data_IF_425838397809
#
_entry.id   IF_425838397809
#
_cell.length_a   1.000
_cell.length_b   1.000
_cell.length_c   1.000
_cell.angle_alpha   90.00
_cell.angle_beta   90.00
_cell.angle_gamma   90.00
#
_symmetry.space_group_name_H-M   'P 1'
#
loop_
_entity.id
_entity.type
_entity.pdbx_description
1 polymer ?
#
# COMPACT_ATOMS: atom_id res chain seq x y z
N UNK A 1 27.55 44.00 28.05
CA UNK A 1 26.43 44.50 27.17
C UNK A 1 26.00 43.77 26.01
N UNK A 2 26.36 42.62 25.61
CA UNK A 2 26.60 42.51 24.16
C UNK A 2 24.97 41.07 24.17
N UNK A 3 24.52 40.31 25.07
CA UNK A 3 23.60 39.24 25.17
C UNK A 3 22.42 39.44 24.98
N UNK A 4 22.13 40.78 25.21
CA UNK A 4 20.72 41.07 25.37
C UNK A 4 20.00 41.38 23.97
N UNK A 5 21.37 41.97 23.08
CA UNK A 5 20.62 42.20 21.68
C UNK A 5 20.38 41.16 20.56
N UNK A 6 20.83 39.72 20.63
CA UNK A 6 20.63 38.42 20.08
C UNK A 6 19.67 37.89 20.40
N UNK A 7 18.69 37.84 21.44
CA UNK A 7 17.43 37.36 21.70
C UNK A 7 16.59 37.62 21.39
N UNK A 8 16.68 39.07 20.94
CA UNK A 8 15.44 39.86 19.93
C UNK A 8 15.35 39.61 18.69
N UNK A 9 16.42 39.36 18.17
CA UNK A 9 16.50 38.82 16.81
C UNK A 9 15.96 37.67 16.73
N UNK A 10 16.00 36.33 17.29
CA UNK A 10 15.98 34.83 17.42
C UNK A 10 14.21 34.68 17.30
N UNK A 11 13.37 35.71 18.39
CA UNK A 11 11.96 36.04 18.68
C UNK A 11 11.40 36.45 17.28
N UNK A 12 12.18 37.46 16.51
CA UNK A 12 11.69 37.76 15.57
C UNK A 12 11.72 36.61 14.29
N UNK A 13 12.43 35.85 14.00
CA UNK A 13 12.61 34.88 13.45
C UNK A 13 11.06 33.64 13.69
N UNK A 14 11.19 33.44 14.71
CA UNK A 14 10.22 32.36 15.37
C UNK A 14 8.99 32.74 14.93
N UNK A 15 8.51 34.36 14.72
CA UNK A 15 7.38 35.18 14.58
C UNK A 15 7.53 35.36 13.21
N UNK A 16 8.71 35.24 12.16
CA UNK A 16 7.95 34.50 10.84
C UNK A 16 6.44 33.55 11.11
N UNK A 17 5.53 34.51 11.12
CA UNK A 17 4.11 34.08 11.07
C UNK A 17 4.07 33.46 9.86
N UNK A 18 4.27 31.81 10.28
CA UNK A 18 3.48 30.42 9.42
C UNK A 18 1.81 31.26 9.67
N UNK A 19 1.57 32.50 8.55
CA UNK A 19 -0.02 32.36 8.51
C UNK A 19 -0.37 31.41 7.59
N UNK A 20 -0.40 30.16 7.77
CA UNK A 20 -1.03 29.43 7.46
C UNK A 20 -2.51 29.66 7.24
N UNK A 21 -3.43 30.54 6.04
CA UNK A 21 -4.33 30.34 5.86
C UNK A 21 -5.14 29.00 5.97
N UNK A 22 -5.39 28.41 7.42
CA UNK A 22 -6.40 27.70 6.82
C UNK A 22 -7.88 27.91 6.48
N UNK A 23 -7.82 26.53 5.29
CA UNK A 23 -9.38 27.25 4.37
C UNK A 23 -10.29 26.91 5.64
N UNK A 24 -10.39 27.57 6.64
CA UNK A 24 -11.24 27.37 7.35
C UNK A 24 -12.95 27.60 6.86
N UNK A 25 -14.04 26.50 6.89
CA UNK A 25 -15.33 26.17 6.49
C UNK A 25 -15.72 25.82 7.91
N UNK A 26 -16.80 26.44 7.50
CA UNK A 26 -17.77 26.00 9.67
C UNK A 26 -17.99 24.38 8.80
N UNK A 27 -18.95 23.82 10.28
CA UNK A 27 -18.86 22.41 10.17
C UNK A 27 -20.28 21.90 9.27
N UNK A 28 -20.83 23.74 8.87
CA UNK A 28 -22.18 23.52 7.83
C UNK A 28 -22.05 23.50 6.71
N UNK A 29 -20.87 24.22 6.36
CA UNK A 29 -20.13 24.41 5.14
C UNK A 29 -19.56 23.58 4.91
N UNK A 30 -19.04 23.02 5.97
CA UNK A 30 -18.09 21.58 5.37
C UNK A 30 -19.01 20.85 4.62
N UNK A 31 -20.63 20.11 5.46
CA UNK A 31 -21.06 19.53 5.48
C UNK A 31 -22.38 20.07 4.03
N UNK A 32 -22.10 20.45 3.47
CA UNK A 32 -22.96 21.05 2.60
C UNK A 32 -22.24 20.43 1.08
N UNK A 33 -21.32 20.03 1.17
CA UNK A 33 -20.50 19.24 0.46
C UNK A 33 -20.28 17.77 0.20
N UNK A 34 -20.29 16.85 -0.77
CA UNK A 34 -20.23 15.99 -1.06
C UNK A 34 -19.20 15.36 -0.58
N UNK A 35 -19.64 14.12 0.10
CA UNK A 35 -19.09 12.80 0.45
C UNK A 35 -17.74 12.80 -0.13
N UNK A 36 -16.74 13.00 0.33
CA UNK A 36 -15.07 13.08 -0.26
C UNK A 36 -14.87 11.27 -0.93
N UNK A 37 -14.76 10.27 0.34
CA UNK A 37 -15.30 8.80 0.12
C UNK A 37 -16.57 8.48 0.78
N UNK A 38 -17.06 7.68 -0.17
CA UNK A 38 -18.03 6.92 -0.23
C UNK A 38 -17.60 5.34 -0.70
N UNK A 39 -18.47 4.22 0.44
CA UNK A 39 -17.78 3.10 0.18
C UNK A 39 -19.20 2.53 0.16
N UNK A 40 -19.66 1.85 -0.68
CA UNK A 40 -20.81 0.56 -0.58
C UNK A 40 -20.09 -0.57 0.13
N UNK A 41 -21.13 -1.18 0.21
CA UNK A 41 -21.09 -2.87 1.41
C UNK A 41 -20.55 -3.44 0.14
N UNK A 42 -18.45 -3.96 0.11
CA UNK A 42 -18.56 -4.83 -0.50
C UNK A 42 -19.43 -6.13 -0.92
N UNK A 43 -19.30 -6.66 0.44
CA UNK A 43 -19.64 -7.67 0.46
C UNK A 43 -21.00 -8.31 0.38
N UNK A 44 -22.22 -7.35 1.16
CA UNK A 44 -23.55 -7.29 0.13
C UNK A 44 -23.54 -7.28 -0.96
N UNK A 45 -22.67 -6.80 -1.69
CA UNK A 45 -22.63 -6.80 -3.66
C UNK A 45 -22.31 -7.59 -4.14
N UNK A 46 -21.49 -8.45 -3.44
CA UNK A 46 -20.88 -9.71 -3.82
C UNK A 46 -21.72 -10.86 -3.69
N UNK A 47 -23.03 -11.10 -3.05
CA UNK A 47 -23.90 -11.39 -2.54
C UNK A 47 -25.09 -11.33 -3.72
N UNK A 48 -24.90 -10.86 -4.69
CA UNK A 48 -25.57 -10.63 -6.22
C UNK A 48 -24.85 -11.37 -7.18
N UNK A 49 -24.39 -12.09 -6.78
CA UNK A 49 -23.71 -13.27 -7.59
C UNK A 49 -23.29 -12.63 -9.20
N UNK A 50 -23.98 -12.93 -9.96
CA UNK A 50 -24.28 -12.75 -11.32
C UNK A 50 -24.58 -11.35 -12.03
N UNK A 51 -25.22 -10.80 -10.97
CA UNK A 51 -25.19 -9.30 -10.70
C UNK A 51 -24.55 -8.41 -10.07
N UNK A 52 -24.02 -9.29 -9.26
CA UNK A 52 -22.37 -8.38 -8.45
C UNK A 52 -21.65 -7.42 -9.38
N UNK A 53 -21.91 -6.20 -9.05
CA UNK A 53 -20.42 -5.33 -9.93
C UNK A 53 -20.32 -3.93 -9.45
N UNK A 54 -19.04 -4.03 -8.81
CA UNK A 54 -18.74 -3.27 -7.45
C UNK A 54 -17.82 -2.07 -8.14
N UNK A 55 -17.54 -1.03 -8.56
CA UNK A 55 -16.98 -0.20 -9.04
C UNK A 55 -16.26 0.43 -8.10
N UNK A 56 -14.94 0.87 -7.76
CA UNK A 56 -14.11 1.76 -7.16
C UNK A 56 -13.57 2.90 -8.60
N UNK A 57 -14.50 4.20 -8.23
CA UNK A 57 -14.03 5.38 -9.35
C UNK A 57 -13.66 7.07 -8.52
N UNK A 58 -13.31 7.80 -9.31
CA UNK A 58 -12.64 9.19 -9.30
C UNK A 58 -13.16 9.96 -10.10
N UNK A 59 -14.31 10.41 -9.15
CA UNK A 59 -15.19 11.41 -9.97
C UNK A 59 -14.73 12.57 -9.61
N UNK A 60 -14.63 13.54 -10.92
CA UNK A 60 -13.90 15.10 -10.91
C UNK A 60 -15.09 15.72 -10.75
N UNK A 61 -15.53 16.49 -9.66
CA UNK A 61 -16.27 17.87 -9.77
C UNK A 61 -16.24 19.27 -10.42
N UNK A 62 -16.52 19.00 -11.14
CA UNK A 62 -16.90 20.48 -11.93
C UNK A 62 -18.29 21.50 -11.91
N UNK A 63 -18.36 23.10 -11.67
CA UNK A 63 -19.55 23.43 -12.22
C UNK A 63 -20.53 23.54 -13.27
N UNK A 64 -22.17 22.89 -12.83
CA UNK A 64 -22.79 22.68 -13.95
C UNK A 64 -22.50 23.89 -14.89
N UNK A 65 -22.60 25.35 -14.58
CA UNK A 65 -22.36 26.52 -14.84
C UNK A 65 -21.27 27.05 -14.38
N UNK A 66 -20.31 27.65 -15.19
CA UNK A 66 -18.80 27.88 -14.79
C UNK A 66 -19.42 29.23 -14.83
N UNK A 67 -20.23 30.01 -15.59
CA UNK A 67 -20.42 31.32 -15.47
C UNK A 67 -20.72 31.88 -14.30
N UNK A 68 -21.68 30.97 -13.50
CA UNK A 68 -22.56 31.16 -12.08
C UNK A 68 -22.21 29.69 -11.57
N UNK A 69 -21.01 29.93 -10.64
CA UNK A 69 -20.67 28.58 -9.88
C UNK A 69 -21.40 28.71 -8.44
N UNK A 70 -22.15 27.67 -8.17
CA UNK A 70 -23.05 26.93 -7.12
C UNK A 70 -22.10 27.30 -5.78
N UNK A 71 -22.63 28.16 -4.55
CA UNK A 71 -21.86 28.54 -3.49
C UNK A 71 -20.92 26.75 -3.32
N UNK A 72 -21.87 25.80 -2.93
CA UNK A 72 -20.83 24.84 -2.89
C UNK A 72 -19.49 24.17 -3.75
N UNK A 73 -19.48 25.21 -4.77
CA UNK A 73 -18.28 24.67 -5.53
C UNK A 73 -17.08 25.74 -4.87
N UNK A 74 -17.69 27.55 -4.65
CA UNK A 74 -16.72 28.06 -4.01
C UNK A 74 -15.93 27.69 -2.66
N UNK A 75 -16.78 26.75 -1.53
CA UNK A 75 -16.27 25.95 -0.74
C UNK A 75 -15.19 24.52 -1.00
N UNK A 76 -16.02 24.19 -1.92
CA UNK A 76 -14.98 22.77 -2.20
C UNK A 76 -13.73 23.83 -3.29
N UNK A 77 -13.54 24.60 -3.94
CA UNK A 77 -12.39 25.38 -3.74
C UNK A 77 -11.42 25.88 -3.06
N UNK A 78 -11.86 26.78 -2.18
CA UNK A 78 -11.40 27.11 -0.71
C UNK A 78 -10.60 26.04 0.11
N UNK A 79 -11.33 24.83 0.00
CA UNK A 79 -11.10 23.92 1.13
C UNK A 79 -9.74 22.89 0.26
N UNK A 80 -10.33 22.82 -1.30
CA UNK A 80 -9.02 21.93 -2.51
C UNK A 80 -7.66 22.60 -2.31
N UNK A 81 -7.74 24.13 -2.39
CA UNK A 81 -6.74 24.53 -2.44
C UNK A 81 -5.62 25.00 -1.76
N UNK A 82 -6.23 24.16 0.04
CA UNK A 82 -5.60 24.44 0.79
C UNK A 82 -4.28 22.96 0.98
N UNK A 83 -3.10 22.71 0.73
CA UNK A 83 -2.11 21.68 0.45
C UNK A 83 -2.50 20.59 1.75
N UNK A 84 -2.49 20.85 2.56
CA UNK A 84 -2.94 19.99 4.25
C UNK A 84 -4.44 19.39 3.83
N UNK A 85 -4.83 19.97 2.99
CA UNK A 85 -6.29 19.42 2.78
C UNK A 85 -6.28 18.43 2.01
N UNK A 86 -7.63 17.38 1.83
CA UNK A 86 -8.01 16.60 0.45
C UNK A 86 -8.67 17.49 -0.34
N UNK A 87 -8.29 16.94 -1.98
CA UNK A 87 -8.91 17.62 -3.32
C UNK A 87 -10.28 17.36 -2.87
N UNK A 88 -10.93 18.21 -2.30
CA UNK A 88 -12.85 17.86 -2.28
C UNK A 88 -13.42 18.17 -3.89
N UNK A 89 -12.48 18.47 -5.31
CA UNK A 89 -12.77 18.31 -5.82
C UNK A 89 -12.65 16.88 -6.68
N UNK A 90 -12.11 15.93 -5.93
CA UNK A 90 -12.21 14.82 -6.20
C UNK A 90 -12.56 13.32 -5.69
N UNK A 91 -13.66 13.54 -6.12
CA UNK A 91 -14.51 12.42 -5.08
C UNK A 91 -13.96 10.98 -5.07
N UNK A 92 -13.63 10.48 -4.09
CA UNK A 92 -13.02 8.77 -4.34
C UNK A 92 -14.26 7.36 -3.83
N UNK A 93 -15.15 7.36 -4.56
CA UNK A 93 -16.15 6.36 -4.63
C UNK A 93 -15.73 4.94 -4.83
N UNK A 94 -16.45 4.10 -3.69
CA UNK A 94 -16.59 2.56 -4.67
C UNK A 94 -18.30 2.41 -4.33
N UNK A 95 -18.56 2.01 -5.10
CA UNK A 95 -20.25 1.72 -5.47
C UNK A 95 -20.44 0.28 -5.83
N UNK A 96 -21.83 -0.47 -5.84
CA UNK A 96 -22.48 -1.42 -6.29
C UNK A 96 -23.13 -0.59 -7.19
N UNK A 97 -22.64 -1.24 -8.19
CA UNK A 97 -23.42 -0.78 -9.51
C UNK A 97 -24.65 -0.69 -9.32
N UNK A 98 -25.64 -2.62 -9.19
CA UNK A 98 -27.33 -2.28 -9.31
C UNK A 98 -27.79 -2.00 -8.46
N UNK A 99 -27.21 -1.12 -6.89
CA UNK A 99 -27.65 -0.88 -6.55
C UNK A 99 -27.91 0.45 -6.30
N UNK A 100 -26.77 1.50 -6.32
CA UNK A 100 -26.09 2.81 -6.57
C UNK A 100 -26.40 3.53 -7.60
N UNK A 101 -26.78 2.80 -8.98
CA UNK A 101 -26.47 3.23 -10.23
C UNK A 101 -27.39 2.16 -11.21
N UNK A 102 -28.29 1.59 -11.16
CA UNK A 102 -29.56 0.32 -11.17
C UNK A 102 -29.93 1.01 -12.56
N UNK A 103 -29.78 1.77 -13.43
CA UNK A 103 -30.11 2.13 -14.93
C UNK A 103 -28.49 1.57 -15.59
N UNK A 104 -27.21 1.10 -15.33
CA UNK A 104 -26.13 1.01 -15.46
C UNK A 104 -25.88 -0.45 -15.77
N UNK A 105 -25.66 -0.98 -17.53
CA UNK A 105 -25.80 -2.49 -17.62
C UNK A 105 -24.05 -2.93 -17.12
N UNK A 106 -24.19 -3.96 -16.43
CA UNK A 106 -22.75 -4.64 -16.17
C UNK A 106 -21.71 -4.58 -17.83
N UNK A 107 -20.99 -4.60 -17.96
CA UNK A 107 -19.62 -4.30 -19.00
C UNK A 107 -18.19 -4.50 -18.24
N UNK A 108 -17.39 -4.38 -18.64
CA UNK A 108 -16.30 -4.90 -18.97
C UNK A 108 -15.78 -2.60 -18.34
N UNK A 109 -15.01 -2.88 -17.15
CA UNK A 109 -14.10 -1.92 -17.08
C UNK A 109 -13.50 -1.17 -18.41
N UNK A 110 -13.17 -1.67 -19.23
CA UNK A 110 -12.71 -0.45 -20.63
C UNK A 110 -14.13 -0.43 -21.15
N UNK A 111 -15.06 -0.86 -20.96
CA UNK A 111 -16.03 -0.61 -22.39
C UNK A 111 -16.16 0.96 -21.44
N UNK A 112 -16.30 2.12 -22.76
CA UNK A 112 -17.03 3.03 -23.19
C UNK A 112 -18.36 2.97 -22.86
N UNK A 113 -19.51 2.22 -22.65
CA UNK A 113 -20.15 2.50 -22.38
C UNK A 113 -20.58 2.70 -20.75
N UNK A 114 -19.78 2.00 -20.06
CA UNK A 114 -20.24 1.41 -18.39
C UNK A 114 -20.14 2.93 -18.14
N UNK A 115 -18.32 3.52 -18.53
CA UNK A 115 -18.15 4.80 -17.73
C UNK A 115 -19.03 6.46 -18.48
N UNK A 116 -19.87 5.78 -19.33
CA UNK A 116 -20.85 7.26 -19.97
C UNK A 116 -21.80 6.86 -18.89
N UNK A 117 -22.30 5.65 -18.67
CA UNK A 117 -23.76 5.19 -17.63
C UNK A 117 -23.07 5.68 -16.34
N UNK A 118 -22.51 5.47 -15.95
CA UNK A 118 -21.97 5.64 -14.30
C UNK A 118 -21.55 7.03 -14.62
N UNK A 119 -21.03 7.75 -15.15
CA UNK A 119 -20.79 9.30 -15.20
C UNK A 119 -22.23 10.24 -15.53
N UNK A 120 -23.18 9.71 -15.98
CA UNK A 120 -24.37 9.95 -16.20
C UNK A 120 -24.93 9.86 -14.95
N UNK A 121 -25.23 8.76 -14.56
CA UNK A 121 -25.68 8.37 -12.93
C UNK A 121 -25.12 9.37 -11.94
N UNK A 122 -23.88 9.56 -11.67
CA UNK A 122 -23.43 10.52 -10.82
C UNK A 122 -23.66 12.22 -11.16
N UNK A 123 -23.66 12.75 -12.66
CA UNK A 123 -23.75 14.27 -12.88
C UNK A 123 -25.93 14.03 -12.51
N UNK A 124 -26.70 12.93 -12.67
CA UNK A 124 -27.79 13.11 -12.46
C UNK A 124 -27.48 13.50 -10.78
N UNK A 125 -27.28 12.43 -9.76
CA UNK A 125 -26.91 12.14 -8.93
C UNK A 125 -26.48 14.15 -8.29
N UNK A 126 -25.62 14.64 -8.58
CA UNK A 126 -25.04 16.14 -7.92
C UNK A 126 -25.75 17.80 -8.76
N UNK A 127 -26.53 17.23 -9.88
CA UNK A 127 -27.36 18.22 -10.60
C UNK A 127 -27.73 19.27 -9.34
N UNK A 128 -28.44 18.62 -8.40
CA UNK A 128 -29.51 19.69 -7.84
C UNK A 128 -28.93 20.15 -6.89
N UNK A 129 -27.22 19.80 -6.77
CA UNK A 129 -26.69 20.99 -6.40
C UNK A 129 -25.82 21.98 -7.02
N UNK A 130 -25.71 22.08 -8.15
CA UNK A 130 -25.47 22.67 -9.43
C UNK A 130 -23.98 22.21 -10.24
N UNK A 131 -23.47 20.83 -9.31
CA UNK A 131 -22.42 19.96 -9.84
C UNK A 131 -22.77 19.35 -11.22
N UNK A 132 -21.79 19.28 -11.80
CA UNK A 132 -21.03 17.85 -12.80
C UNK A 132 -20.16 17.47 -12.63
N UNK A 133 -19.74 16.27 -13.42
CA UNK A 133 -18.51 16.23 -13.69
C UNK A 133 -17.60 14.85 -14.49
N UNK A 134 -16.50 13.88 -13.80
CA UNK A 134 -16.43 13.25 -14.79
C UNK A 134 -15.37 12.16 -14.32
N UNK A 135 -15.77 11.09 -14.84
CA UNK A 135 -14.73 9.86 -13.71
C UNK A 135 -13.72 10.06 -14.87
N UNK A 136 -12.77 10.31 -13.88
CA UNK A 136 -11.09 10.31 -14.13
C UNK A 136 -10.11 8.59 -14.32
N UNK A 137 -10.94 7.95 -13.44
CA UNK A 137 -10.64 7.18 -12.82
C UNK A 137 -11.32 5.56 -12.31
N UNK A 138 -11.46 4.62 -13.17
CA UNK A 138 -12.43 3.61 -12.58
C UNK A 138 -12.01 2.24 -12.59
N UNK A 139 -11.96 1.07 -11.66
CA UNK A 139 -11.74 0.11 -11.95
C UNK A 139 -12.89 -0.93 -11.62
N UNK A 140 -13.21 -1.78 -11.54
CA UNK A 140 -14.65 -2.70 -11.24
C UNK A 140 -14.29 -4.14 -10.85
N UNK A 141 -15.05 -4.74 -10.04
CA UNK A 141 -14.66 -6.15 -9.33
C UNK A 141 -16.54 -6.98 -9.28
N UNK A 142 -16.02 -8.29 -9.97
CA UNK A 142 -16.87 -9.01 -9.87
C UNK A 142 -16.97 -9.99 -8.99
N UNK A 143 -17.83 -10.94 -9.08
CA UNK A 143 -18.02 -11.98 -7.92
C UNK A 143 -16.17 -13.35 -8.61
N UNK A 144 -15.86 -12.94 -9.78
CA UNK A 144 -14.60 -13.98 -10.16
C UNK A 144 -13.56 -12.40 -10.06
N UNK A 145 -12.29 -13.43 -9.43
CA UNK A 145 -11.26 -12.33 -8.94
C UNK A 145 -10.85 -12.02 -10.50
N UNK A 146 -10.26 -11.00 -10.98
CA UNK A 146 -10.09 -10.31 -11.67
C UNK A 146 -8.26 -10.87 -12.36
N UNK A 147 -7.68 -11.58 -11.04
CA UNK A 147 -5.79 -11.89 -11.07
C UNK A 147 -6.50 -13.48 -10.89
N UNK A 148 -6.90 -14.38 -11.58
CA UNK A 148 -6.97 -15.41 -10.99
C UNK A 148 -5.21 -16.72 -10.66
N UNK A 149 -5.20 -16.91 -9.76
CA UNK A 149 -3.76 -17.23 -9.51
C UNK A 149 -3.40 -18.57 -10.90
N UNK A 150 -2.18 -18.18 -11.43
CA UNK A 150 -1.84 -19.06 -12.40
C UNK A 150 -1.06 -20.12 -11.76
N UNK A 151 -0.42 -20.43 -12.73
CA UNK A 151 0.80 -22.14 -12.67
C UNK A 151 2.20 -21.54 -12.33
N UNK A 152 2.29 -20.06 -12.71
CA UNK A 152 3.49 -19.37 -12.23
C UNK A 152 3.51 -19.01 -11.03
N UNK A 153 2.30 -18.44 -10.15
CA UNK A 153 2.50 -18.09 -8.82
C UNK A 153 2.26 -19.47 -8.29
N UNK A 154 1.60 -20.57 -8.23
CA UNK A 154 1.99 -21.58 -7.85
C UNK A 154 3.62 -22.27 -7.77
N UNK A 155 4.25 -22.38 -9.21
CA UNK A 155 5.70 -22.79 -9.08
C UNK A 155 6.68 -21.36 -8.19
N UNK A 156 6.22 -20.27 -8.49
CA UNK A 156 7.04 -19.50 -7.89
C UNK A 156 6.83 -19.06 -5.99
N UNK A 157 5.52 -20.06 -5.40
CA UNK A 157 5.13 -19.98 -4.49
C UNK A 157 6.11 -21.62 -3.42
N UNK A 158 5.52 -22.26 -4.41
CA UNK A 158 6.59 -23.63 -4.33
C UNK A 158 8.00 -23.50 -3.82
N UNK A 159 8.75 -23.20 -5.14
CA UNK A 159 10.24 -22.20 -5.07
C UNK A 159 10.67 -21.45 -3.54
N UNK A 160 9.72 -20.50 -3.38
CA UNK A 160 9.99 -19.36 -2.25
C UNK A 160 9.81 -20.44 -1.14
N UNK A 161 9.25 -21.40 -0.80
CA UNK A 161 8.48 -22.29 -0.12
C UNK A 161 10.20 -23.70 0.26
N UNK A 162 10.51 -24.39 -0.59
CA UNK A 162 11.57 -24.97 -0.59
C UNK A 162 12.65 -24.05 -0.57
N UNK A 163 13.33 -22.77 -0.48
CA UNK A 163 14.01 -22.01 -0.50
C UNK A 163 14.38 -21.62 0.91
N UNK A 164 12.95 -21.14 1.57
CA UNK A 164 12.89 -20.87 3.20
C UNK A 164 13.05 -22.11 3.61
N UNK A 165 12.39 -23.40 3.37
CA UNK A 165 13.35 -24.69 4.33
C UNK A 165 14.36 -24.77 4.31
N UNK A 166 15.55 -24.21 3.02
CA UNK A 166 16.91 -24.52 2.87
C UNK A 166 17.53 -23.88 3.64
N UNK A 167 17.00 -22.55 4.18
CA UNK A 167 17.30 -21.40 5.01
C UNK A 167 17.41 -22.13 6.32
N UNK A 168 15.95 -22.16 6.19
CA UNK A 168 16.02 -22.61 8.10
C UNK A 168 16.61 -23.99 8.30
N UNK A 169 16.24 -24.97 7.59
CA UNK A 169 17.10 -25.77 7.87
C UNK A 169 18.88 -26.17 7.79
N UNK A 170 19.68 -24.96 7.31
CA UNK A 170 21.21 -24.62 7.08
C UNK A 170 21.22 -23.32 8.16
N UNK A 171 20.48 -23.07 8.58
CA UNK A 171 20.35 -21.61 9.87
C UNK A 171 20.15 -22.76 10.95
N UNK A 172 19.22 -23.80 11.34
CA UNK A 172 19.34 -24.04 12.62
C UNK A 172 20.68 -25.23 12.65
N UNK A 173 21.12 -25.86 11.60
CA UNK A 173 22.11 -26.81 11.64
C UNK A 173 23.49 -26.19 11.84
N UNK A 174 23.66 -25.32 11.07
CA UNK A 174 24.92 -24.32 11.69
C UNK A 174 24.72 -23.81 12.86
N UNK A 175 23.74 -23.21 13.37
CA UNK A 175 23.22 -22.54 14.84
C UNK A 175 23.67 -23.99 15.90
N UNK A 176 23.19 -25.24 15.93
CA UNK A 176 23.80 -26.31 16.39
C UNK A 176 25.08 -26.51 16.39
N UNK A 177 25.37 -26.49 14.93
CA UNK A 177 26.90 -26.98 15.32
C UNK A 177 27.89 -25.81 16.32
N UNK A 178 27.47 -24.64 16.01
CA UNK A 178 27.92 -23.14 16.26
C UNK A 178 27.96 -23.64 18.01
N UNK A 179 26.75 -23.99 18.85
CA UNK A 179 26.36 -23.90 19.95
C UNK A 179 27.10 -24.99 20.91
N UNK A 180 27.26 -25.75 20.19
CA UNK A 180 27.78 -27.23 20.31
C UNK A 180 29.29 -27.55 20.94
N UNK A 181 30.35 -27.27 20.10
CA UNK A 181 31.54 -27.15 20.15
C UNK A 181 32.45 -26.53 18.82
N UNK A 182 33.64 -25.99 18.69
CA UNK A 182 34.33 -25.29 17.80
C UNK A 182 34.96 -26.64 17.18
N UNK A 183 34.87 -27.62 17.84
CA UNK A 183 35.57 -28.81 16.74
C UNK A 183 34.46 -29.55 16.07
N UNK A 184 33.44 -29.14 16.50
CA UNK A 184 32.48 -29.94 15.63
C UNK A 184 31.78 -28.98 14.32
N UNK A 185 32.12 -27.80 14.20
CA UNK A 185 31.93 -26.47 13.89
C UNK A 185 32.82 -26.57 12.48
N UNK A 186 34.50 -26.97 13.01
CA UNK A 186 35.02 -26.91 11.95
C UNK A 186 35.04 -28.13 10.99
N UNK A 187 34.97 -29.52 11.60
CA UNK A 187 34.48 -30.30 10.90
C UNK A 187 33.29 -30.27 10.06
N UNK A 188 32.28 -29.78 10.53
CA UNK A 188 30.89 -29.54 9.16
C UNK A 188 31.80 -28.49 8.15
N UNK A 189 32.58 -27.31 8.90
CA UNK A 189 33.14 -26.66 7.19
C UNK A 189 34.12 -26.85 7.09
N UNK A 190 35.03 -28.37 6.96
CA UNK A 190 35.36 -28.92 6.01
C UNK A 190 35.08 -29.58 5.06
N UNK A 191 34.20 -29.85 4.94
CA UNK A 191 32.91 -30.57 4.21
C UNK A 191 32.34 -29.85 2.98
N UNK A 192 32.64 -30.40 1.79
CA UNK A 192 31.89 -29.35 0.48
C UNK A 192 30.64 -29.30 1.04
N UNK A 193 29.88 -30.01 1.38
CA UNK A 193 27.96 -29.74 1.65
C UNK A 193 27.82 -29.11 3.02
N UNK A 194 28.88 -29.13 3.84
CA UNK A 194 28.72 -28.29 4.80
C UNK A 194 29.19 -26.42 5.04
N UNK A 195 29.76 -25.88 3.77
CA UNK A 195 30.47 -25.23 3.33
C UNK A 195 29.01 -24.37 2.34
N UNK A 196 28.43 -25.25 1.51
CA UNK A 196 27.58 -24.88 0.90
C UNK A 196 26.44 -25.06 1.73
N UNK A 197 25.73 -25.47 2.26
CA UNK A 197 24.60 -25.50 3.44
C UNK A 197 24.89 -24.14 4.18
N UNK A 198 26.30 -23.94 5.09
CA UNK A 198 26.38 -23.25 5.71
C UNK A 198 26.63 -21.92 4.87
N UNK A 199 26.05 -21.41 3.35
CA UNK A 199 26.48 -20.50 2.95
C UNK A 199 24.97 -19.74 2.81
N UNK A 200 24.05 -21.05 3.20
CA UNK A 200 22.77 -20.08 3.39
C UNK A 200 22.11 -19.75 4.63
N UNK A 201 23.28 -19.75 5.43
CA UNK A 201 22.45 -19.64 7.05
C UNK A 201 22.49 -18.20 7.46
N UNK A 202 21.88 -17.46 8.10
CA UNK A 202 21.69 -16.22 8.16
C UNK A 202 22.90 -16.16 9.18
N UNK A 203 23.03 -16.88 10.42
CA UNK A 203 23.80 -16.45 11.35
C UNK A 203 25.15 -16.07 10.75
N UNK A 204 25.68 -17.11 10.19
CA UNK A 204 26.93 -16.89 9.36
C UNK A 204 26.76 -15.51 8.72
N UNK A 205 26.31 -15.21 7.63
CA UNK A 205 25.93 -14.17 6.48
C UNK A 205 25.85 -12.84 7.75
N UNK A 206 25.06 -13.18 8.75
CA UNK A 206 25.17 -11.70 9.15
C UNK A 206 26.31 -11.03 10.42
N UNK A 207 27.22 -12.16 10.56
CA UNK A 207 28.31 -12.38 11.51
C UNK A 207 29.31 -11.42 10.52
N UNK A 208 29.41 -11.81 9.16
CA UNK A 208 30.23 -11.87 7.71
C UNK A 208 29.78 -10.44 7.23
N UNK A 209 28.71 -9.49 7.80
CA UNK A 209 28.06 -8.05 7.54
C UNK A 209 28.93 -7.81 8.66
N UNK A 210 28.88 -8.24 9.80
CA UNK A 210 29.21 -7.23 11.13
C UNK A 210 30.62 -7.25 11.43
N UNK A 211 31.33 -7.86 10.49
CA UNK A 211 33.06 -8.40 11.12
C UNK A 211 33.32 -6.90 9.73
N UNK A 212 34.24 -6.05 10.42
CA UNK A 212 34.84 -4.86 10.24
C UNK A 212 36.60 -5.45 9.74
N UNK A 213 36.54 -5.80 8.40
CA UNK A 213 38.55 -5.63 8.12
C UNK A 213 39.36 -4.60 8.57
N UNK A 214 39.75 -4.61 9.36
CA UNK A 214 40.50 -3.86 9.86
C UNK A 214 42.33 -3.97 9.50
N UNK A 215 42.83 -4.18 8.12
CA UNK A 215 43.77 -3.84 7.62
C UNK A 215 43.97 -2.97 6.78
N UNK A 216 45.15 -2.18 6.90
CA UNK A 216 45.61 -1.05 6.65
C UNK A 216 45.40 -1.05 5.25
N UNK A 217 45.99 -2.05 4.32
CA UNK A 217 45.51 -1.94 2.86
C UNK A 217 43.76 -2.09 2.45
N UNK A 218 42.75 -2.75 3.10
CA UNK A 218 41.96 -2.63 3.42
C UNK A 218 41.05 -0.91 3.08
N UNK A 219 41.97 -0.04 3.80
CA UNK A 219 41.67 1.25 4.05
C UNK A 219 41.78 1.96 2.67
N UNK A 220 42.74 1.52 1.96
CA UNK A 220 42.57 2.53 0.41
C UNK A 220 41.99 1.90 -0.63
N UNK A 221 41.49 0.71 -0.41
CA UNK A 221 40.30 0.15 -1.67
C UNK A 221 39.28 0.34 -0.94
N UNK A 222 38.56 1.44 -0.12
CA UNK A 222 37.60 1.55 0.89
C UNK A 222 36.57 1.49 -0.34
N UNK A 223 36.30 2.14 -1.78
CA UNK A 223 35.71 2.00 -2.64
C UNK A 223 35.18 0.77 -3.46
N UNK A 224 36.18 -0.72 -3.09
CA UNK A 224 35.61 -1.50 -3.37
C UNK A 224 35.18 -2.38 -2.75
N UNK A 225 35.19 -2.37 -1.40
CA UNK A 225 34.16 -2.59 -0.01
C UNK A 225 32.85 -2.24 -0.15
N UNK A 226 32.42 -1.24 -0.90
CA UNK A 226 31.39 -0.85 -1.14
C UNK A 226 30.71 -1.99 -2.04
N UNK A 227 31.12 -2.71 -3.12
CA UNK A 227 30.94 -3.82 -3.99
C UNK A 227 30.48 -4.86 -3.24
N UNK A 228 31.81 -5.04 -2.34
CA UNK A 228 31.84 -6.39 -1.56
C UNK A 228 30.41 -6.41 -0.33
N UNK A 229 29.86 -5.61 -0.40
CA UNK A 229 28.54 -5.05 1.09
C UNK A 229 27.74 -5.19 0.14
N UNK A 230 27.51 -4.56 -0.88
CA UNK A 230 26.32 -4.57 -2.09
C UNK A 230 26.15 -6.56 -2.54
N UNK A 231 27.45 -7.25 -2.61
CA UNK A 231 26.82 -8.40 -2.92
C UNK A 231 26.36 -9.18 -1.54
N UNK A 232 27.12 -8.79 -0.59
CA UNK A 232 27.03 -9.87 0.67
C UNK A 232 25.52 -8.97 1.40
N UNK A 233 25.29 -7.81 0.88
CA UNK A 233 23.83 -7.27 1.64
C UNK A 233 22.59 -7.90 0.59
N UNK A 234 22.69 -8.14 -1.08
CA UNK A 234 21.61 -8.64 -1.96
C UNK A 234 21.02 -9.79 -1.47
N UNK A 235 21.82 -10.72 -0.62
CA UNK A 235 20.87 -11.88 -0.19
C UNK A 235 19.87 -11.31 1.37
N UNK A 236 20.20 -11.02 1.80
CA UNK A 236 19.78 -10.25 3.10
C UNK A 236 18.67 -9.37 2.79
N UNK A 237 18.88 -8.32 1.81
CA UNK A 237 18.14 -7.71 1.04
C UNK A 237 16.92 -8.11 0.16
N UNK A 238 16.73 -9.51 -0.36
CA UNK A 238 16.54 -10.27 -0.72
C UNK A 238 15.59 -11.20 0.43
N UNK A 239 16.36 -11.87 1.02
CA UNK A 239 15.49 -12.12 2.38
C UNK A 239 14.57 -11.18 3.18
N UNK A 240 14.56 -9.99 3.02
CA UNK A 240 14.16 -8.66 3.72
C UNK A 240 12.86 -8.35 2.92
N UNK A 241 13.11 -8.41 1.53
CA UNK A 241 12.35 -8.11 0.33
C UNK A 241 11.43 -9.25 0.43
N UNK A 242 11.75 -10.38 0.58
CA UNK A 242 10.52 -11.94 0.66
C UNK A 242 10.27 -11.57 1.89
N UNK A 243 10.31 -11.28 3.46
CA UNK A 243 10.14 -11.13 3.96
C UNK A 243 9.03 -9.80 4.74
N UNK A 244 8.98 -9.27 3.64
CA UNK A 244 8.04 -7.77 3.58
C UNK A 244 7.38 -8.62 2.25
N UNK A 245 7.63 -8.59 1.57
CA UNK A 245 6.20 -9.64 0.86
C UNK A 245 5.67 -10.77 1.37
N UNK A 246 5.96 -11.28 2.25
CA UNK A 246 5.63 -12.41 3.16
C UNK A 246 4.70 -12.31 3.96
N UNK A 247 5.23 -10.71 4.47
CA UNK A 247 4.39 -10.05 5.51
C UNK A 247 3.47 -9.46 4.80
N UNK A 248 3.00 -8.36 3.83
CA UNK A 248 2.37 -8.38 3.30
C UNK A 248 1.44 -9.51 2.41
N UNK A 249 1.82 -10.71 1.97
CA UNK A 249 1.54 -11.61 1.65
C UNK A 249 0.61 -12.43 2.69
N UNK A 250 1.04 -12.49 3.84
CA UNK A 250 0.49 -13.01 5.53
C UNK A 250 -0.84 -11.90 5.83
N UNK A 251 -0.34 -10.64 5.62
CA UNK A 251 -1.30 -9.80 6.03
C UNK A 251 -2.43 -9.75 5.02
N UNK A 252 -2.23 -10.30 3.75
CA UNK A 252 -3.59 -10.32 2.80
C UNK A 252 -3.89 -11.58 3.16
N UNK A 253 -3.18 -12.50 3.60
CA UNK A 253 -3.64 -14.26 3.63
C UNK A 253 -4.07 -13.97 5.15
N UNK A 254 -4.33 -13.36 6.62
CA UNK A 254 -4.67 -13.51 7.49
C UNK A 254 -5.90 -12.46 7.33
N UNK A 255 -5.93 -11.71 6.76
CA UNK A 255 -7.30 -10.83 6.48
C UNK A 255 -8.00 -11.68 5.35
N UNK A 256 -7.57 -12.63 4.44
CA UNK A 256 -8.66 -13.61 4.04
C UNK A 256 -9.06 -14.74 4.92
N UNK A 257 -7.81 -15.35 5.59
CA UNK A 257 -8.41 -16.44 6.82
C UNK A 257 -9.27 -15.74 7.46
N UNK A 258 -9.34 -14.68 8.39
CA UNK A 258 -10.27 -14.05 9.03
C UNK A 258 -11.38 -13.47 8.59
N UNK A 259 -11.12 -12.85 7.58
CA UNK A 259 -12.63 -13.29 6.80
C UNK A 259 -13.13 -14.46 6.40
N UNK A 260 -13.01 -15.90 6.11
CA UNK A 260 -13.60 -17.27 5.80
C UNK A 260 -13.54 -17.58 7.39
N UNK A 261 -13.05 -17.50 8.60
CA UNK A 261 -13.43 -18.00 9.34
C UNK A 261 -14.91 -17.57 10.06
N UNK A 262 -14.64 -16.03 9.41
CA UNK A 262 -15.91 -15.40 9.50
C UNK A 262 -17.38 -16.14 8.75
N UNK A 263 -16.73 -16.30 7.79
CA UNK A 263 -17.55 -17.26 6.42
C UNK A 263 -18.25 -18.18 7.08
N UNK A 264 -17.31 -19.37 7.95
CA UNK A 264 -17.45 -20.65 8.09
C UNK A 264 -18.46 -21.14 9.53
N UNK A 265 -18.49 -19.87 10.10
CA UNK A 265 -18.91 -20.58 11.43
C UNK A 265 -20.77 -19.08 11.60
N UNK A 266 -21.06 -18.29 10.59
CA UNK A 266 -22.46 -17.77 9.98
C UNK A 266 -23.49 -18.95 9.56
N UNK A 267 -22.37 -20.11 8.62
CA UNK A 267 -23.31 -21.04 7.95
C UNK A 267 -24.02 -22.32 9.00
N UNK A 268 -23.65 -22.24 9.72
CA UNK A 268 -24.35 -23.20 11.00
C UNK A 268 -24.98 -22.66 12.17
N UNK A 269 -25.67 -21.49 11.89
CA UNK A 269 -26.96 -21.02 12.98
C UNK A 269 -27.76 -20.36 11.44
N UNK A 270 -28.50 -21.17 11.01
CA UNK A 270 -30.28 -21.55 10.26
C UNK A 270 -30.55 -22.54 9.81
#
# INVERSE_FOLDING_TARGET
MAMTKLRTNYLRYFLVLVNYSYGQVTDEEYASMPDLFYHDNFDKCMLLKEKAFYCSLTYQLKPLNETSPPDVWKIIQKVSNVSTNYRHDKLRHSICVPHSCPNVSKASDDDPKLWKGIQACYDSKFSARGLKGEVTQMSCDTQDSKYPIDWLDITYGVVLGVYVVIVLYATFREGVARYDSKEVYDKLMETPKGKLLSAFSITKNWIRLKTVNSNKETEKLRSIQVIRVSTKSSPVASHLCVRTIDIQCLFNTLVDTFGQTRYGKISNVR
#
